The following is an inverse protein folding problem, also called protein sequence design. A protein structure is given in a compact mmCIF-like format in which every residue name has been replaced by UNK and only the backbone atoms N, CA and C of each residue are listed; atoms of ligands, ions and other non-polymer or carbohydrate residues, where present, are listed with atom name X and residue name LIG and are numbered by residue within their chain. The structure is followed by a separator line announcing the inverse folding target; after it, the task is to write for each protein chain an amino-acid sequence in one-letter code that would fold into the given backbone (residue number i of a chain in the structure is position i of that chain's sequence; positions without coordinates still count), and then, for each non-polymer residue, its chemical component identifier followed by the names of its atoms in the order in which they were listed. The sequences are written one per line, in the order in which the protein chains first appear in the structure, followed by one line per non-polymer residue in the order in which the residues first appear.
data_IF_468370029914
#
_entry.id   IF_468370029914
#
_cell.length_a   1.000
_cell.length_b   1.000
_cell.length_c   1.000
_cell.angle_alpha   90.00
_cell.angle_beta   90.00
_cell.angle_gamma   90.00
#
_symmetry.space_group_name_H-M   'P 1'
#
loop_
_entity.id
_entity.type
_entity.pdbx_description
1 polymer ?
#
# COMPACT_ATOMS: atom_id res chain seq x y z
N UNK A 1 5.11 6.89 -0.50
CA UNK A 1 3.51 6.53 -0.33
C UNK A 1 2.67 7.78 -1.35
N UNK A 2 1.55 7.65 -1.00
CA UNK A 2 0.57 8.46 -1.28
C UNK A 2 -0.60 8.27 -0.71
N UNK A 3 -1.09 9.74 -0.37
CA UNK A 3 -2.20 10.09 0.29
C UNK A 3 -3.93 10.00 -0.74
N UNK A 4 -4.46 9.92 -0.02
CA UNK A 4 -5.91 10.00 -0.51
C UNK A 4 -6.33 11.61 -0.72
N UNK A 5 -7.30 12.06 -1.48
CA UNK A 5 -7.39 13.19 -2.60
C UNK A 5 -8.10 13.99 -1.21
N UNK A 6 -8.12 15.42 -1.29
CA UNK A 6 -8.35 16.42 -0.15
C UNK A 6 -9.59 16.55 0.19
N UNK A 7 -10.10 16.38 1.46
CA UNK A 7 -11.10 16.30 2.12
C UNK A 7 -11.45 14.85 2.35
N UNK A 8 -10.80 13.72 1.90
CA UNK A 8 -11.60 12.79 1.75
C UNK A 8 -10.70 11.95 3.59
N UNK A 9 -11.24 10.94 3.77
CA UNK A 9 -10.24 9.95 4.74
C UNK A 9 -9.05 9.65 4.61
N UNK A 10 -8.02 9.64 5.09
CA UNK A 10 -6.96 9.50 4.58
C UNK A 10 -6.05 10.31 3.92
N UNK A 11 -6.66 11.35 3.53
CA UNK A 11 -5.97 12.49 3.15
C UNK A 11 -4.78 13.34 4.35
N UNK A 12 -3.37 13.76 3.52
CA UNK A 12 -2.32 13.88 4.90
C UNK A 12 -1.83 15.35 4.32
N UNK A 13 -2.27 16.76 5.39
CA UNK A 13 -1.99 18.08 5.23
C UNK A 13 0.03 18.01 4.35
N UNK A 14 0.27 18.50 3.39
CA UNK A 14 1.63 18.33 3.48
C UNK A 14 2.50 18.68 4.15
N UNK A 15 2.06 19.72 5.01
CA UNK A 15 2.87 20.39 6.20
C UNK A 15 3.05 19.28 7.22
N UNK A 16 2.35 18.33 7.66
CA UNK A 16 2.47 17.57 8.43
C UNK A 16 2.72 16.23 8.12
N UNK A 17 2.99 15.93 6.69
CA UNK A 17 3.31 14.99 6.04
C UNK A 17 4.44 13.77 7.00
N UNK A 18 5.49 14.34 7.11
CA UNK A 18 6.62 14.04 7.18
C UNK A 18 6.29 13.26 8.90
N UNK A 19 6.21 14.62 9.93
CA UNK A 19 5.57 14.27 11.38
C UNK A 19 4.78 12.98 11.27
N UNK A 20 3.70 13.36 11.08
CA UNK A 20 2.65 12.13 10.89
C UNK A 20 3.31 11.10 10.70
N UNK A 21 3.81 10.30 9.55
CA UNK A 21 4.86 9.39 9.50
C UNK A 21 5.51 8.98 10.36
N UNK A 22 6.46 9.46 11.03
CA UNK A 22 7.41 9.52 11.74
C UNK A 22 6.77 9.13 12.81
N UNK A 23 5.84 9.60 13.29
CA UNK A 23 4.56 9.37 14.64
C UNK A 23 4.54 8.10 14.57
N UNK A 24 4.26 7.30 13.62
CA UNK A 24 3.99 6.03 13.50
C UNK A 24 4.97 4.76 13.11
N UNK A 25 6.40 5.42 13.11
CA UNK A 25 7.37 4.68 13.12
C UNK A 25 7.94 4.30 11.30
N UNK A 26 7.29 5.13 10.52
CA UNK A 26 7.45 5.00 9.24
C UNK A 26 8.00 6.31 8.43
N UNK A 27 9.14 5.73 7.82
CA UNK A 27 10.36 6.59 6.69
C UNK A 27 10.07 6.33 5.73
N UNK A 28 9.10 6.81 4.40
CA UNK A 28 9.03 6.33 3.47
C UNK A 28 10.32 7.13 2.74
N UNK A 29 10.72 7.15 1.76
CA UNK A 29 11.89 7.91 0.98
C UNK A 29 10.90 9.27 0.31
N UNK A 30 9.69 8.81 -0.26
CA UNK A 30 8.98 9.71 -0.62
C UNK A 30 7.31 9.76 -0.41
N UNK A 31 6.69 11.21 -0.34
CA UNK A 31 5.33 11.57 0.23
C UNK A 31 4.89 11.87 -0.61
N UNK A 32 3.78 11.42 -1.31
CA UNK A 32 3.33 12.54 -2.34
C UNK A 32 2.01 12.88 -1.80
N UNK A 33 1.44 13.67 -2.19
CA UNK A 33 0.00 14.22 -1.90
C UNK A 33 -1.07 14.29 -2.50
N UNK A 34 -1.98 13.11 -2.95
CA UNK A 34 -2.49 13.05 -4.02
C UNK A 34 -3.93 14.19 -4.12
N UNK A 35 -3.83 15.22 -3.82
CA UNK A 35 -4.50 16.42 -3.85
C UNK A 35 -6.12 15.95 -4.54
N UNK A 36 -5.91 15.76 -6.04
CA UNK A 36 -7.47 15.35 -6.44
C UNK A 36 -7.38 14.26 -6.93
N UNK A 37 -6.85 13.15 -6.18
CA UNK A 37 -7.10 11.80 -6.43
C UNK A 37 -6.65 11.60 -7.44
N UNK A 38 -5.82 11.59 -8.56
CA UNK A 38 -5.32 11.63 -9.64
C UNK A 38 -4.72 10.44 -9.70
N UNK A 39 -3.76 10.55 -8.80
CA UNK A 39 -2.44 9.03 -8.67
C UNK A 39 -3.12 7.91 -8.28
N UNK A 40 -4.45 8.01 -7.41
CA UNK A 40 -4.68 7.25 -7.07
C UNK A 40 -6.22 6.17 -7.77
N UNK A 41 -6.32 7.12 -8.60
CA UNK A 41 -7.36 6.84 -10.10
C UNK A 41 -5.91 5.99 -11.00
N UNK A 42 -5.02 6.65 -11.34
CA UNK A 42 -3.99 6.10 -12.50
C UNK A 42 -3.99 4.61 -11.80
N UNK A 43 -3.55 4.22 -10.70
CA UNK A 43 -3.01 3.00 -10.21
C UNK A 43 -4.14 2.24 -9.81
N UNK A 44 -5.71 2.25 -10.43
CA UNK A 44 -7.02 2.02 -9.73
C UNK A 44 -7.00 1.55 -8.80
N UNK A 45 -6.36 2.55 -7.59
CA UNK A 45 -6.27 2.19 -5.61
C UNK A 45 -7.86 1.77 -5.35
N UNK A 46 -7.88 0.45 -4.86
CA UNK A 46 -9.53 0.28 -4.19
C UNK A 46 -9.37 0.22 -3.00
N UNK A 47 -8.45 0.36 -2.35
CA UNK A 47 -8.29 0.20 -0.78
C UNK A 47 -7.69 1.21 -0.06
N UNK A 48 -7.55 1.87 1.16
CA UNK A 48 -6.09 2.33 2.09
C UNK A 48 -6.32 1.49 3.19
N UNK A 49 -5.05 0.53 3.19
CA UNK A 49 -4.17 0.66 2.29
C UNK A 49 -4.08 -0.30 0.47
N UNK A 50 -3.61 0.09 -0.16
CA UNK A 50 -3.49 -0.89 -1.63
C UNK A 50 -1.32 -0.21 -1.73
N UNK A 51 -1.06 -1.89 -2.17
CA UNK A 51 0.21 -1.79 -2.07
C UNK A 51 0.42 -1.93 -3.72
N UNK A 52 1.41 -1.74 -4.56
CA UNK A 52 1.93 -1.86 -5.73
C UNK A 52 3.65 -1.45 -5.33
N UNK A 53 4.34 -2.51 -6.31
CA UNK A 53 5.58 -2.75 -6.25
C UNK A 53 5.78 -2.78 -8.01
N UNK A 54 6.71 -1.90 -8.03
CA UNK A 54 7.26 -1.72 -9.52
C UNK A 54 8.58 -2.27 -9.35
N UNK A 55 9.14 -3.11 -10.77
CA UNK A 55 10.42 -3.44 -10.81
C UNK A 55 11.09 -2.28 -11.46
N UNK A 56 12.74 -2.53 -11.42
CA UNK A 56 13.71 -2.15 -11.92
C UNK A 56 13.29 -1.45 -13.26
N UNK A 57 12.73 -1.76 -14.17
CA UNK A 57 11.91 -1.48 -15.29
C UNK A 57 10.67 -0.42 -15.21
N UNK A 58 10.27 -0.36 -14.11
CA UNK A 58 8.97 0.28 -14.10
C UNK A 58 7.63 -0.09 -14.22
N UNK A 59 7.91 -1.57 -14.52
CA UNK A 59 6.40 -2.37 -14.25
C UNK A 59 6.10 -3.25 -13.37
N UNK A 60 4.56 -2.88 -12.99
CA UNK A 60 3.87 -3.16 -11.66
C UNK A 60 4.14 -4.83 -11.75
N UNK A 61 4.61 -5.58 -10.71
CA UNK A 61 4.69 -6.70 -10.76
C UNK A 61 4.21 -7.39 -9.99
N UNK A 62 3.48 -6.50 -8.63
CA UNK A 62 2.80 -7.06 -7.80
C UNK A 62 1.66 -5.89 -7.39
N UNK A 63 0.27 -6.10 -6.96
CA UNK A 63 -0.91 -5.03 -6.38
C UNK A 63 -1.60 -5.75 -5.91
N UNK A 64 -1.57 -5.30 -4.74
CA UNK A 64 -3.08 -5.58 -4.09
C UNK A 64 -2.77 -5.54 -2.47
N UNK A 65 -3.22 -6.78 -1.56
CA UNK A 65 -2.72 -6.71 0.54
C UNK A 65 -1.48 -6.49 0.74
N UNK A 66 -1.34 -6.23 1.60
CA UNK A 66 0.32 -6.09 2.19
C UNK A 66 0.26 -7.83 2.80
N UNK A 67 -0.61 -8.17 3.56
CA UNK A 67 -0.38 -9.82 4.04
C UNK A 67 -2.10 -10.53 4.12
N UNK A 68 -2.25 -11.66 4.24
CA UNK A 68 -3.56 -11.90 4.47
C UNK A 68 -4.16 -12.00 5.78
N UNK A 69 -3.92 -11.00 6.41
CA UNK A 69 -4.27 -10.92 8.02
C UNK A 69 -5.50 -10.02 7.78
N UNK A 70 -5.85 -9.70 6.58
CA UNK A 70 -6.85 -8.48 6.44
C UNK A 70 -8.62 -9.63 6.44
N UNK A 71 -9.75 -9.10 6.42
CA UNK A 71 -11.32 -9.29 6.36
C UNK A 71 -11.44 -9.20 8.03
N UNK A 72 -12.80 -9.55 7.71
CA UNK A 72 -13.42 -9.96 8.90
C UNK A 72 -13.04 -10.67 9.86
N UNK A 73 -12.18 -11.28 10.20
CA UNK A 73 -11.62 -11.76 11.36
C UNK A 73 -10.24 -11.12 11.79
N UNK A 74 -10.31 -9.76 11.83
CA UNK A 74 -8.97 -9.02 11.99
C UNK A 74 -8.53 -9.15 13.22
N UNK A 75 -9.42 -9.54 14.23
CA UNK A 75 -9.01 -9.65 15.79
C UNK A 75 -8.59 -10.89 15.93
N UNK A 76 -8.87 -12.03 15.47
CA UNK A 76 -8.38 -13.45 15.68
C UNK A 76 -7.82 -13.90 14.68
N UNK A 77 -6.99 -13.07 13.97
CA UNK A 77 -5.81 -13.44 13.23
C UNK A 77 -4.36 -13.40 13.80
N UNK A 78 -3.69 -13.97 14.03
CA UNK A 78 -2.30 -14.02 14.31
C UNK A 78 -1.76 -13.25 13.29
N UNK A 79 -0.98 -12.60 13.48
CA UNK A 79 -0.12 -11.58 12.43
C UNK A 79 1.27 -12.46 12.60
N UNK A 80 2.01 -13.60 13.57
CA UNK A 80 2.79 -14.22 13.25
C UNK A 80 2.62 -15.42 12.34
N UNK A 81 1.72 -16.08 12.18
CA UNK A 81 1.14 -16.79 11.18
C UNK A 81 0.64 -16.11 9.84
N UNK A 82 0.61 -14.89 9.95
CA UNK A 82 0.49 -14.21 8.18
C UNK A 82 0.99 -14.57 7.13
N UNK A 83 0.78 -14.52 6.15
CA UNK A 83 2.07 -14.17 5.03
C UNK A 83 1.86 -12.55 4.44
N UNK A 84 2.77 -12.60 4.53
CA UNK A 84 3.45 -11.00 4.06
C UNK A 84 3.82 -10.65 2.79
N UNK A 85 2.87 -10.74 1.80
CA UNK A 85 2.92 -10.71 0.47
C UNK A 85 3.86 -9.75 0.15
N UNK A 86 3.79 -8.37 0.67
CA UNK A 86 4.98 -7.65 0.07
C UNK A 86 6.62 -8.34 0.63
N UNK A 87 6.56 -8.25 1.51
CA UNK A 87 7.99 -9.63 1.64
C UNK A 87 8.50 -10.38 1.08
N UNK A 88 7.64 -11.02 0.90
CA UNK A 88 7.74 -12.67 0.03
C UNK A 88 8.19 -11.77 -1.97
N UNK A 89 6.87 -11.00 -1.84
CA UNK A 89 7.80 -10.56 -3.52
C UNK A 89 8.76 -9.77 -3.61
N UNK A 90 8.91 -9.13 -2.62
CA UNK A 90 10.94 -8.49 -2.71
C UNK A 90 11.75 -9.04 -1.98
N UNK A 91 11.73 -10.28 -1.40
CA UNK A 91 12.49 -11.20 -1.02
C UNK A 91 12.65 -12.15 -2.89
N UNK A 92 11.74 -12.35 -3.41
CA UNK A 92 11.85 -13.37 -4.64
C UNK A 92 12.47 -12.43 -5.74
N UNK A 93 12.12 -10.67 -5.75
CA UNK A 93 12.98 -9.62 -6.63
C UNK A 93 14.77 -9.61 -6.34
N UNK A 94 14.91 -10.17 -5.13
CA UNK A 94 16.30 -10.23 -4.83
C UNK A 94 16.67 -10.91 -5.18
N UNK A 95 16.29 -11.85 -5.18
CA UNK A 95 16.99 -13.20 -5.26
C UNK A 95 16.74 -13.92 -6.67
N UNK A 96 16.39 -12.64 -7.32
CA UNK A 96 16.51 -13.26 -9.28
C UNK A 96 15.42 -14.62 -9.78
N UNK A 97 13.88 -14.54 -8.55
CA UNK A 97 13.53 -15.70 -8.49
C UNK A 97 11.89 -15.08 -9.29
N UNK A 98 11.39 -16.39 -9.52
CA UNK A 98 9.82 -15.72 -10.11
C UNK A 98 8.99 -15.54 -8.82
N UNK A 99 8.06 -14.37 -9.73
CA UNK A 99 7.41 -13.87 -8.67
C UNK A 99 6.32 -15.43 -7.81
N UNK A 100 6.28 -15.59 -6.73
CA UNK A 100 5.42 -16.31 -6.49
C UNK A 100 4.00 -16.32 -6.11
N UNK A 101 3.64 -14.76 -6.04
CA UNK A 101 2.27 -13.68 -5.82
C UNK A 101 2.46 -12.64 -6.70
N UNK A 102 1.65 -12.30 -8.06
CA UNK A 102 1.50 -11.15 -8.25
C UNK A 102 0.04 -10.23 -8.16
N UNK A 103 -0.67 -10.87 -7.76
CA UNK A 103 -1.95 -9.98 -7.59
C UNK A 103 -2.52 -10.64 -5.98
N UNK A 104 -3.03 -9.85 -5.43
CA UNK A 104 -4.03 -10.10 -4.54
C UNK A 104 -5.17 -9.22 -4.04
N UNK A 105 -5.85 -9.44 -3.59
CA UNK A 105 -7.61 -9.17 -2.57
C UNK A 105 -6.83 -7.90 -2.31
N UNK A 106 -6.96 -6.41 -2.30
CA UNK A 106 -6.56 -5.70 -1.41
C UNK A 106 -7.81 -5.53 0.08
N UNK A 107 -7.42 -4.90 1.04
CA UNK A 107 -8.09 -4.88 2.23
C UNK A 107 -7.99 -3.95 2.88
N UNK A 108 -9.55 -2.70 3.67
CA UNK A 108 -8.89 -1.77 4.00
C UNK A 108 -10.34 -1.19 3.60
N UNK A 109 -10.14 0.35 4.18
CA UNK A 109 -11.20 0.87 3.65
C UNK A 109 -11.52 1.89 2.50
N UNK A 110 -12.48 1.68 1.86
CA UNK A 110 -12.37 1.78 0.29
C UNK A 110 -11.65 3.85 -0.08
N UNK A 111 -11.41 3.49 -0.96
CA UNK A 111 -10.06 5.24 -1.19
C UNK A 111 -11.37 5.92 -1.77
N UNK A 112 -11.91 7.22 -1.24
CA UNK A 112 -12.90 7.56 -1.58
C UNK A 112 -12.30 8.91 -2.80
N UNK A 113 -12.81 8.92 -3.71
CA UNK A 113 -12.32 10.16 -4.76
C UNK A 113 -13.53 11.47 -4.82
N UNK A 114 -13.11 11.99 -5.62
CA UNK A 114 -14.04 13.14 -5.30
C UNK A 114 -14.74 13.01 -6.61
#
# INVERSE_FOLDING_TARGET
MISSAEGKQGYIQPNDAVNTFASFGSFPDHILVDKNGDLGKKFNAKTTPHIFIADKNKDIVYQGAIDDAGGTRFWTTDLNQSINFVKKVVNDIKSNKPLSVSKTRPYGCSVKYG
#
